data_IF_623998391958
#
_entry.id   IF_623998391958
#
_cell.length_a   1.000
_cell.length_b   1.000
_cell.length_c   1.000
_cell.angle_alpha   90.00
_cell.angle_beta   90.00
_cell.angle_gamma   90.00
#
_symmetry.space_group_name_H-M   'P 1'
#
loop_
_entity.id
_entity.type
_entity.pdbx_description
1 polymer ?
#
# COMPACT_ATOMS: atom_id res chain seq x y z
N UNK A 1 -56.03 -66.45 52.50
CA UNK A 1 -55.90 -65.15 50.91
C UNK A 1 -54.63 -64.20 51.15
N UNK A 2 -53.86 -63.59 49.79
CA UNK A 2 -52.77 -62.66 50.20
C UNK A 2 -53.09 -61.36 50.96
N UNK A 3 -52.87 -60.66 50.81
CA UNK A 3 -51.14 -59.50 50.01
C UNK A 3 -50.58 -58.37 51.07
N UNK A 4 -49.20 -58.19 50.99
CA UNK A 4 -48.10 -58.86 50.53
C UNK A 4 -46.78 -57.93 50.96
N UNK A 5 -45.84 -58.13 50.24
CA UNK A 5 -44.78 -56.92 49.75
C UNK A 5 -44.47 -56.07 51.08
N UNK A 6 -43.38 -55.93 51.43
CA UNK A 6 -41.83 -55.10 52.16
C UNK A 6 -41.33 -54.30 51.09
N UNK A 7 -41.50 -53.16 51.43
CA UNK A 7 -40.98 -51.97 50.12
C UNK A 7 -39.56 -51.52 50.76
N UNK A 8 -38.45 -51.69 49.74
CA UNK A 8 -36.96 -51.15 50.35
C UNK A 8 -37.24 -49.48 50.50
N UNK A 9 -36.63 -48.47 51.00
CA UNK A 9 -36.34 -47.44 50.78
C UNK A 9 -35.44 -47.28 49.44
N UNK A 10 -35.55 -46.15 48.43
CA UNK A 10 -34.65 -46.05 47.71
C UNK A 10 -33.40 -44.87 48.25
N UNK A 11 -32.58 -44.92 47.94
CA UNK A 11 -31.41 -43.81 48.48
C UNK A 11 -31.29 -42.40 47.77
N UNK A 12 -31.69 -41.61 47.84
CA UNK A 12 -32.49 -40.39 46.76
C UNK A 12 -30.63 -39.72 46.76
N UNK A 13 -30.46 -39.42 45.28
CA UNK A 13 -28.95 -39.05 45.07
C UNK A 13 -28.83 -37.81 45.42
N UNK A 14 -27.56 -36.96 45.78
CA UNK A 14 -27.30 -35.76 46.24
C UNK A 14 -27.10 -34.91 44.57
N UNK A 15 -28.18 -34.23 44.46
CA UNK A 15 -27.80 -33.05 43.36
C UNK A 15 -26.57 -32.32 43.39
N UNK A 16 -25.88 -32.29 42.24
CA UNK A 16 -24.96 -31.19 42.50
C UNK A 16 -25.34 -29.86 42.68
N UNK A 17 -24.53 -29.06 43.28
CA UNK A 17 -24.75 -27.56 43.59
C UNK A 17 -24.17 -27.21 42.48
N UNK A 18 -24.68 -26.20 41.60
CA UNK A 18 -24.63 -24.88 40.38
C UNK A 18 -23.34 -24.01 41.27
N UNK A 19 -22.72 -23.89 40.63
CA UNK A 19 -21.97 -22.52 41.29
C UNK A 19 -22.42 -21.44 40.47
N UNK A 20 -23.24 -20.56 41.21
CA UNK A 20 -23.67 -19.57 40.21
C UNK A 20 -22.42 -18.75 40.70
N UNK A 21 -22.08 -17.98 39.17
CA UNK A 21 -21.27 -16.74 39.06
C UNK A 21 -21.65 -15.53 39.99
N UNK A 22 -20.31 -14.93 40.55
CA UNK A 22 -20.45 -13.92 41.51
C UNK A 22 -20.51 -12.35 40.48
N UNK A 23 -20.98 -11.57 40.97
CA UNK A 23 -21.29 -10.37 39.99
C UNK A 23 -19.86 -9.48 40.05
N UNK A 24 -19.00 -9.50 41.27
CA UNK A 24 -17.37 -9.40 41.21
C UNK A 24 -16.59 -10.17 40.23
N UNK A 25 -16.67 -11.14 39.71
CA UNK A 25 -16.61 -12.09 39.05
C UNK A 25 -16.58 -11.60 37.58
N UNK A 26 -18.09 -11.22 37.27
CA UNK A 26 -18.45 -10.95 36.11
C UNK A 26 -17.96 -9.41 35.56
N UNK A 27 -17.67 -8.57 36.72
CA UNK A 27 -17.28 -7.27 36.71
C UNK A 27 -15.68 -7.31 36.41
N UNK A 28 -15.00 -8.34 37.23
CA UNK A 28 -13.38 -8.47 36.21
C UNK A 28 -12.87 -9.00 35.04
N UNK A 29 -13.89 -9.69 34.31
CA UNK A 29 -13.85 -10.49 33.51
C UNK A 29 -14.61 -9.13 31.95
N UNK A 30 -15.71 -8.66 32.42
CA UNK A 30 -15.79 -7.46 31.45
C UNK A 30 -14.51 -6.33 31.77
N UNK A 31 -14.17 -6.06 32.46
CA UNK A 31 -13.00 -5.19 32.59
C UNK A 31 -11.89 -5.81 32.05
N UNK A 32 -11.20 -6.97 32.26
CA UNK A 32 -10.30 -8.33 31.09
C UNK A 32 -10.19 -7.45 30.05
N UNK A 33 -11.53 -7.99 29.23
CA UNK A 33 -11.78 -8.06 28.29
C UNK A 33 -11.91 -6.73 27.43
N UNK A 34 -12.54 -5.87 28.22
CA UNK A 34 -12.34 -4.37 27.74
C UNK A 34 -11.05 -3.88 27.91
N UNK A 35 -9.95 -4.02 28.34
CA UNK A 35 -8.74 -3.66 28.78
C UNK A 35 -8.12 -4.46 27.62
N UNK A 36 -8.07 -5.69 27.11
CA UNK A 36 -7.77 -6.52 26.28
C UNK A 36 -8.05 -6.00 24.97
N UNK A 37 -9.36 -5.52 24.43
CA UNK A 37 -10.53 -5.11 22.96
C UNK A 37 -9.63 -3.43 22.67
N UNK A 38 -9.28 -2.70 23.91
CA UNK A 38 -8.64 -1.43 23.89
C UNK A 38 -7.34 -1.50 23.37
N UNK A 39 -6.92 -2.47 24.01
CA UNK A 39 -4.98 -2.14 23.86
C UNK A 39 -4.97 -2.74 21.92
N UNK A 40 -5.38 -4.05 21.30
CA UNK A 40 -5.66 -3.91 20.53
C UNK A 40 -5.87 -2.87 19.26
N UNK A 41 -6.85 -2.08 19.83
CA UNK A 41 -7.26 -0.98 18.49
C UNK A 41 -6.29 0.30 17.97
N UNK A 42 -4.88 -0.07 19.51
CA UNK A 42 -3.83 1.22 18.96
C UNK A 42 -2.95 0.32 18.02
N UNK A 43 -2.49 -0.56 18.37
CA UNK A 43 -1.84 -0.98 17.41
C UNK A 43 -1.77 -1.12 15.64
N UNK A 44 -2.88 -1.11 15.60
CA UNK A 44 -3.50 -1.39 13.97
C UNK A 44 -3.45 0.23 12.91
N UNK A 45 -3.26 1.38 14.38
CA UNK A 45 -3.06 2.66 13.64
C UNK A 45 -1.78 2.56 13.33
N UNK A 46 -0.81 2.48 14.26
CA UNK A 46 0.82 2.29 13.85
C UNK A 46 1.19 1.38 12.94
N UNK A 47 1.06 0.30 12.34
CA UNK A 47 0.66 -0.37 11.17
C UNK A 47 0.66 0.62 9.92
N UNK A 48 -0.32 1.75 9.64
CA UNK A 48 -0.57 2.36 8.68
C UNK A 48 0.40 3.03 8.73
N UNK A 49 1.09 3.96 10.07
CA UNK A 49 2.18 4.81 9.99
C UNK A 49 3.35 4.67 9.28
N UNK A 50 3.91 3.38 9.95
CA UNK A 50 5.12 2.48 9.95
C UNK A 50 4.59 1.91 7.97
N UNK A 51 3.43 1.80 7.52
CA UNK A 51 3.35 1.64 5.84
C UNK A 51 3.91 2.62 5.31
N UNK A 52 3.51 3.65 5.68
CA UNK A 52 3.86 4.86 4.74
C UNK A 52 4.99 5.07 4.86
N UNK A 53 5.64 5.25 6.37
CA UNK A 53 7.21 5.38 6.16
C UNK A 53 8.16 4.38 5.56
N UNK A 54 8.01 3.35 5.36
CA UNK A 54 8.37 2.31 4.75
C UNK A 54 8.10 2.14 3.20
N UNK A 55 6.95 2.64 2.76
CA UNK A 55 6.60 2.97 1.04
C UNK A 55 7.03 4.08 1.38
N UNK A 56 7.17 5.40 1.74
CA UNK A 56 8.07 6.96 1.22
C UNK A 56 9.62 6.66 0.86
N UNK A 57 10.36 5.64 2.11
CA UNK A 57 11.55 5.46 1.97
C UNK A 57 11.62 4.69 0.42
N UNK A 58 11.13 3.18 0.68
CA UNK A 58 10.84 2.65 -1.05
C UNK A 58 10.92 3.42 -2.15
N UNK A 59 10.17 4.87 -2.07
CA UNK A 59 10.39 5.47 -3.15
C UNK A 59 11.75 6.56 -3.76
N UNK A 60 11.70 6.54 -2.39
CA UNK A 60 13.64 7.63 -2.05
C UNK A 60 14.63 6.70 -2.70
N UNK A 61 14.55 4.70 -2.23
CA UNK A 61 15.30 4.42 -2.60
C UNK A 61 15.34 4.03 -4.22
N UNK A 62 14.49 3.74 -4.81
CA UNK A 62 13.54 3.52 -6.09
C UNK A 62 14.02 5.03 -7.24
N UNK A 63 13.82 6.09 -6.95
CA UNK A 63 14.42 7.24 -7.30
C UNK A 63 15.92 7.45 -7.33
N UNK A 64 16.70 7.15 -6.76
CA UNK A 64 17.99 7.29 -6.60
C UNK A 64 18.72 5.82 -7.10
N UNK A 65 18.36 4.87 -6.78
CA UNK A 65 18.52 3.84 -8.13
C UNK A 65 18.31 4.08 -9.51
N UNK A 66 17.42 4.99 -9.75
CA UNK A 66 17.05 5.63 -11.20
C UNK A 66 17.41 6.44 -12.02
N UNK A 67 18.03 7.61 -11.09
CA UNK A 67 19.00 8.59 -11.19
C UNK A 67 20.24 8.23 -11.54
N UNK A 68 21.10 7.06 -10.47
CA UNK A 68 22.24 6.52 -10.59
C UNK A 68 22.34 5.66 -11.49
N UNK A 69 21.42 4.74 -12.57
CA UNK A 69 21.60 3.93 -13.49
C UNK A 69 21.21 4.95 -14.63
N UNK A 70 20.92 5.99 -14.39
CA UNK A 70 20.84 7.06 -15.72
C UNK A 70 22.68 7.58 -15.88
N UNK A 71 22.66 8.14 -14.55
CA UNK A 71 24.32 8.94 -14.86
C UNK A 71 25.10 8.04 -15.00
N UNK A 72 25.48 6.79 -14.34
CA UNK A 72 26.46 5.82 -14.15
C UNK A 72 26.84 5.16 -16.11
N UNK A 73 25.72 4.99 -16.47
CA UNK A 73 25.31 4.31 -18.11
C UNK A 73 25.36 5.23 -19.23
N UNK A 74 25.18 6.74 -18.47
CA UNK A 74 24.88 7.78 -19.63
C UNK A 74 23.47 7.46 -20.67
N UNK A 75 22.47 6.88 -19.83
CA UNK A 75 21.61 6.32 -20.67
C UNK A 75 20.32 6.89 -19.95
N UNK A 76 19.19 7.02 -20.71
CA UNK A 76 17.62 7.55 -20.15
C UNK A 76 17.04 6.60 -19.59
N UNK A 77 16.85 6.68 -18.17
CA UNK A 77 16.10 5.76 -17.23
C UNK A 77 14.70 5.74 -16.66
N UNK A 78 14.05 4.97 -16.77
CA UNK A 78 12.52 5.00 -15.84
C UNK A 78 12.07 4.35 -15.07
N UNK A 79 12.18 4.99 -13.92
CA UNK A 79 11.02 4.43 -12.56
C UNK A 79 9.79 4.00 -13.06
N UNK A 80 9.72 2.93 -13.10
CA UNK A 80 8.06 2.40 -13.67
C UNK A 80 7.12 1.61 -12.46
N UNK A 81 5.76 2.11 -12.40
CA UNK A 81 5.04 1.85 -11.34
C UNK A 81 3.89 0.68 -12.46
N UNK A 82 3.60 -0.19 -12.09
CA UNK A 82 2.58 -1.17 -12.74
C UNK A 82 1.29 -0.65 -12.62
N UNK A 83 0.55 -0.51 -13.85
CA UNK A 83 -0.69 0.08 -14.06
C UNK A 83 -1.49 -0.22 -15.00
N UNK A 84 -1.22 -1.72 -15.28
CA UNK A 84 -2.59 -2.84 -15.80
C UNK A 84 -3.43 -2.84 -14.45
N UNK A 85 -4.92 -2.13 -15.03
CA UNK A 85 -6.01 -1.96 -13.77
C UNK A 85 -6.56 -3.43 -13.76
N UNK A 86 -7.00 -3.87 -12.25
CA UNK A 86 -7.44 -5.31 -12.49
C UNK A 86 -9.09 -4.98 -13.10
N UNK A 87 -9.87 -5.89 -14.04
CA UNK A 87 -9.98 -7.62 -13.83
C UNK A 87 -8.20 -7.65 -14.72
N UNK A 88 -7.45 -6.93 -15.72
CA UNK A 88 -6.80 -7.45 -16.91
C UNK A 88 -5.71 -7.29 -16.28
N UNK A 89 -5.03 -6.66 -15.19
CA UNK A 89 -4.24 -6.68 -14.55
C UNK A 89 -3.96 -7.24 -13.22
N UNK A 90 -2.93 -7.87 -12.65
CA UNK A 90 -2.49 -8.32 -10.88
C UNK A 90 -2.59 -7.20 -10.02
N UNK A 91 -3.99 -7.37 -9.20
CA UNK A 91 -4.21 -6.49 -7.96
C UNK A 91 -3.08 -6.47 -7.16
N UNK A 92 -2.09 -7.44 -6.76
CA UNK A 92 -0.78 -7.02 -5.59
C UNK A 92 0.15 -6.10 -6.53
N UNK A 93 0.04 -6.29 -8.07
CA UNK A 93 1.14 -5.49 -8.79
C UNK A 93 0.43 -4.07 -9.15
N UNK A 94 -0.17 -3.80 -8.99
CA UNK A 94 -1.59 -2.75 -9.33
C UNK A 94 -1.16 -1.39 -8.28
N UNK A 95 0.17 -0.71 -9.21
CA UNK A 95 0.28 1.11 -7.91
C UNK A 95 1.28 0.71 -7.31
N UNK A 96 1.54 -0.60 -6.72
CA UNK A 96 2.29 -1.38 -5.89
C UNK A 96 3.67 -2.17 -6.50
N UNK A 97 3.83 -2.22 -7.60
CA UNK A 97 4.89 -3.21 -8.21
C UNK A 97 6.10 -1.71 -8.60
N UNK A 98 7.13 -1.38 -8.27
CA UNK A 98 7.95 -1.00 -8.97
C UNK A 98 8.98 -1.28 -9.36
N UNK A 99 9.19 -1.08 -10.85
CA UNK A 99 11.30 -1.45 -11.42
C UNK A 99 11.72 -0.17 -11.71
N UNK A 100 13.05 -0.50 -11.83
CA UNK A 100 13.98 0.57 -12.68
C UNK A 100 13.95 -0.19 -13.95
N UNK A 101 14.05 0.56 -15.04
CA UNK A 101 14.67 0.33 -16.62
C UNK A 101 15.15 1.46 -16.99
N UNK A 102 16.18 0.63 -17.68
CA UNK A 102 17.41 1.69 -18.47
C UNK A 102 16.94 1.68 -19.94
N UNK A 103 17.09 2.76 -20.61
CA UNK A 103 17.13 2.35 -22.27
C UNK A 103 18.56 1.85 -22.55
N UNK A 104 18.45 1.00 -23.91
CA UNK A 104 19.39 0.39 -24.35
C UNK A 104 19.72 0.50 -25.86
N UNK A 105 21.32 1.12 -25.44
CA UNK A 105 21.63 1.83 -27.58
C UNK A 105 21.66 0.92 -28.27
N UNK A 106 21.50 1.50 -29.41
CA UNK A 106 21.23 2.73 -29.77
C UNK A 106 20.24 4.02 -29.54
N UNK A 107 18.89 2.64 -29.03
CA UNK A 107 17.56 3.27 -28.90
C UNK A 107 17.16 3.74 -27.57
N UNK A 108 17.75 4.96 -26.90
CA UNK A 108 17.23 5.35 -26.11
C UNK A 108 16.05 6.07 -25.30
N UNK A 109 15.13 5.64 -26.48
CA UNK A 109 13.66 5.98 -26.11
C UNK A 109 12.59 5.41 -26.61
N UNK A 110 12.78 3.77 -27.23
CA UNK A 110 11.46 3.06 -26.50
C UNK A 110 12.02 1.75 -26.36
N UNK A 111 13.27 0.94 -26.83
CA UNK A 111 14.27 0.29 -25.98
C UNK A 111 14.05 0.13 -24.79
N UNK A 112 13.61 -0.25 -23.61
CA UNK A 112 13.90 0.08 -22.13
C UNK A 112 13.98 -1.70 -21.54
N UNK A 113 15.35 -2.14 -20.69
CA UNK A 113 15.39 -2.83 -20.04
C UNK A 113 15.18 -2.87 -18.66
N UNK A 114 14.95 -4.05 -17.95
CA UNK A 114 14.98 -3.65 -16.06
C UNK A 114 16.27 -3.48 -15.98
N UNK A 115 16.35 -3.28 -14.66
CA UNK A 115 17.54 -3.07 -13.92
C UNK A 115 17.12 -2.82 -12.66
N UNK A 116 18.24 -3.64 -11.95
CA UNK A 116 18.12 -3.87 -10.83
C UNK A 116 16.98 -5.13 -10.30
N UNK A 117 16.67 -5.15 -8.88
CA UNK A 117 15.34 -5.83 -8.56
C UNK A 117 14.45 -5.14 -8.40
N UNK A 118 12.66 -5.87 -8.87
CA UNK A 118 11.74 -4.88 -8.57
C UNK A 118 11.50 -5.19 -7.26
N UNK A 119 10.56 -3.91 -6.72
CA UNK A 119 10.07 -3.37 -5.78
C UNK A 119 8.70 -3.44 -5.33
N UNK A 120 8.09 -4.34 -4.54
CA UNK A 120 6.48 -4.20 -4.04
C UNK A 120 6.42 -3.31 -2.83
N UNK A 121 5.29 -2.73 -2.55
CA UNK A 121 4.82 -2.00 -1.48
C UNK A 121 4.59 -2.69 -0.64
N UNK A 122 4.57 -1.96 0.41
CA UNK A 122 3.95 -2.96 1.89
C UNK A 122 2.07 -3.23 1.50
N UNK A 123 1.46 -4.24 1.94
CA UNK A 123 0.05 -4.06 2.03
C UNK A 123 -0.70 -3.28 1.68
N UNK A 124 -1.85 -2.49 1.46
CA UNK A 124 -2.48 -1.33 1.87
C UNK A 124 -1.83 -0.13 1.73
N UNK A 125 -0.65 -0.07 1.12
CA UNK A 125 0.54 1.18 0.65
C UNK A 125 -0.02 1.17 -0.76
N UNK A 126 -0.30 1.95 -1.37
CA UNK A 126 -0.21 2.28 -2.79
C UNK A 126 0.30 3.33 -3.24
N UNK A 127 1.33 3.91 -4.79
CA UNK A 127 1.70 4.83 -5.21
C UNK A 127 0.33 5.30 -5.99
N UNK A 128 0.20 6.79 -5.48
CA UNK A 128 -0.58 7.58 -5.54
C UNK A 128 -0.65 7.89 -7.22
N UNK A 129 -1.48 7.60 -8.37
CA UNK A 129 -1.49 7.84 -9.91
C UNK A 129 -1.76 9.37 -10.25
N UNK A 130 -1.21 9.54 -11.87
CA UNK A 130 -1.82 10.86 -12.47
C UNK A 130 -3.50 11.16 -12.02
N UNK A 131 -4.38 9.88 -11.52
CA UNK A 131 -5.36 10.47 -11.46
C UNK A 131 -6.50 9.25 -10.80
N UNK A 132 -6.69 9.77 -9.65
CA UNK A 132 -7.39 8.74 -8.57
C UNK A 132 -9.33 8.64 -9.27
N UNK A 133 -9.38 8.00 -10.71
CA UNK A 133 -10.86 8.31 -10.70
C UNK A 133 -10.82 6.88 -10.74
N UNK A 134 -11.85 6.40 -10.03
CA UNK A 134 -12.67 5.24 -9.60
C UNK A 134 -11.85 4.39 -8.63
N UNK A 135 -10.73 5.27 -8.20
CA UNK A 135 -9.72 5.02 -6.88
C UNK A 135 -10.30 5.69 -5.57
N UNK A 136 -11.21 6.38 -5.39
CA UNK A 136 -12.09 6.98 -4.30
C UNK A 136 -13.37 6.52 -3.57
N UNK A 137 -13.03 5.78 -2.05
CA UNK A 137 -13.94 5.50 -1.66
C UNK A 137 -15.10 6.18 -1.90
N UNK A 138 -16.49 6.41 -2.08
CA UNK A 138 -17.31 7.41 -1.99
C UNK A 138 -17.46 8.25 -1.06
N UNK A 139 -17.93 9.43 -1.42
CA UNK A 139 -18.02 10.65 -0.30
C UNK A 139 -16.24 11.17 0.22
N UNK A 140 -15.14 10.88 -0.31
CA UNK A 140 -14.02 10.95 0.07
C UNK A 140 -13.81 11.80 -1.42
N UNK A 141 -13.29 12.85 -0.61
CA UNK A 141 -12.77 13.87 -1.22
C UNK A 141 -10.98 13.97 -1.06
N UNK A 142 -10.67 14.19 -2.45
CA UNK A 142 -9.48 14.82 -2.60
C UNK A 142 -8.82 16.27 -2.83
N UNK A 143 -7.87 17.29 -2.10
CA UNK A 143 -7.45 17.90 -2.51
C UNK A 143 -7.06 17.93 -3.85
N UNK A 144 -7.48 19.48 -4.92
CA UNK A 144 -7.22 19.93 -5.87
C UNK A 144 -6.09 20.94 -6.23
N UNK A 145 -5.94 21.71 -4.93
CA UNK A 145 -5.03 22.73 -4.98
C UNK A 145 -4.41 23.27 -3.56
N UNK A 146 -2.86 22.53 -3.32
CA UNK A 146 -2.03 21.43 -4.20
C UNK A 146 -3.30 19.89 -4.45
N UNK A 147 -3.38 19.71 -5.65
CA UNK A 147 -3.65 18.17 -5.73
C UNK A 147 -2.32 17.20 -5.22
N UNK A 148 -2.94 16.12 -4.95
CA UNK A 148 -2.68 15.14 -3.94
C UNK A 148 -2.24 14.23 -4.97
N UNK A 149 -1.28 14.44 -6.02
CA UNK A 149 -1.59 13.22 -7.26
C UNK A 149 0.17 13.22 -7.53
N UNK A 150 0.74 12.25 -8.27
CA UNK A 150 2.21 12.19 -8.39
C UNK A 150 2.32 12.41 -9.94
N UNK A 151 3.82 13.57 -10.06
CA UNK A 151 4.44 13.75 -11.28
C UNK A 151 4.78 12.79 -12.10
N UNK A 152 3.89 11.57 -12.53
CA UNK A 152 4.04 10.38 -13.37
C UNK A 152 3.84 11.07 -14.86
N UNK A 153 4.55 10.37 -15.78
CA UNK A 153 3.45 9.89 -17.47
C UNK A 153 3.33 8.89 -17.33
N UNK A 154 2.33 8.29 -18.38
CA UNK A 154 1.54 7.34 -19.07
C UNK A 154 0.38 7.40 -18.74
N UNK A 155 -0.52 5.92 -18.61
CA UNK A 155 0.42 4.87 -18.66
C UNK A 155 0.93 4.42 -19.97
N UNK A 156 2.16 3.95 -20.44
CA UNK A 156 2.47 3.12 -21.52
C UNK A 156 2.71 1.55 -21.29
N UNK A 157 2.35 1.27 -22.44
CA UNK A 157 2.54 -0.51 -22.60
C UNK A 157 4.05 -0.63 -22.23
N UNK A 158 4.42 -1.64 -21.99
CA UNK A 158 6.16 -2.01 -21.43
C UNK A 158 6.45 -3.68 -22.31
N UNK A 159 7.23 -3.09 -23.00
CA UNK A 159 7.49 -4.65 -24.37
C UNK A 159 8.74 -5.18 -23.34
N UNK A 160 8.04 -6.03 -22.53
CA UNK A 160 8.98 -7.12 -21.75
C UNK A 160 8.64 -8.51 -22.30
N UNK A 161 9.78 -9.46 -22.36
CA UNK A 161 9.69 -10.75 -22.73
C UNK A 161 8.49 -11.36 -21.35
N UNK A 162 7.93 -12.66 -21.93
CA UNK A 162 7.16 -13.73 -21.08
C UNK A 162 7.94 -14.06 -19.61
N UNK A 163 7.30 -14.22 -18.28
CA UNK A 163 7.66 -14.29 -17.23
C UNK A 163 7.86 -13.32 -16.42
N UNK A 164 8.69 -12.08 -17.33
CA UNK A 164 8.89 -10.79 -16.25
C UNK A 164 7.60 -10.21 -15.32
N UNK A 165 7.84 -9.81 -14.65
CA UNK A 165 7.23 -9.17 -13.93
C UNK A 165 5.88 -7.93 -14.38
N UNK A 166 6.78 -7.16 -15.64
CA UNK A 166 5.89 -6.13 -16.42
C UNK A 166 5.17 -6.71 -17.60
N UNK A 167 5.65 -8.40 -18.34
CA UNK A 167 5.46 -8.51 -19.21
C UNK A 167 3.50 -8.42 -19.72
N UNK A 168 3.96 -7.79 -20.64
CA UNK A 168 2.17 -7.24 -21.45
C UNK A 168 1.84 -6.48 -20.71
N UNK A 169 2.09 -5.16 -20.00
CA UNK A 169 1.71 -4.65 -18.67
C UNK A 169 1.38 -3.04 -19.32
N UNK A 170 1.19 -2.63 -18.61
CA UNK A 170 1.29 -0.77 -19.29
C UNK A 170 1.84 -0.55 -17.34
N UNK A 171 2.52 0.66 -17.56
CA UNK A 171 2.79 1.31 -16.72
C UNK A 171 2.79 2.72 -16.65
N UNK A 172 2.69 3.39 -15.41
CA UNK A 172 3.15 4.47 -15.20
C UNK A 172 4.59 4.70 -14.79
N UNK A 173 5.32 5.97 -15.11
CA UNK A 173 6.79 6.00 -14.95
C UNK A 173 7.40 7.85 -14.65
N UNK A 174 8.47 7.76 -14.19
CA UNK A 174 9.04 8.96 -13.99
C UNK A 174 10.63 8.67 -14.65
N UNK A 175 10.88 9.64 -15.57
CA UNK A 175 12.11 9.55 -16.22
C UNK A 175 12.97 10.56 -15.95
N UNK A 176 14.24 10.00 -15.73
CA UNK A 176 15.79 10.40 -15.58
C UNK A 176 16.37 10.27 -16.74
N UNK A 177 17.28 11.58 -17.28
CA UNK A 177 17.87 11.84 -18.21
C UNK A 177 19.14 11.13 -18.53
N UNK A 178 20.14 11.00 -18.95
CA UNK A 178 21.60 10.64 -18.92
C UNK A 178 22.55 11.11 -17.83
N UNK A 179 21.95 12.88 -17.45
CA UNK A 179 22.86 13.40 -16.48
C UNK A 179 22.53 12.80 -15.04
N UNK A 180 21.32 12.17 -14.90
CA UNK A 180 20.12 11.87 -13.44
C UNK A 180 19.63 12.97 -13.42
N UNK A 181 19.27 13.82 -14.23
CA UNK A 181 18.28 14.97 -14.11
C UNK A 181 16.64 14.54 -14.21
N UNK A 182 15.96 14.93 -13.85
CA UNK A 182 14.36 14.86 -13.64
C UNK A 182 13.90 15.75 -14.14
N UNK A 183 12.80 15.86 -15.12
CA UNK A 183 11.70 16.52 -15.64
C UNK A 183 10.36 16.09 -14.68
N UNK A 184 9.91 17.28 -14.09
CA UNK A 184 8.50 17.31 -13.86
C UNK A 184 7.65 17.09 -15.14
N UNK A 185 6.79 16.07 -15.01
CA UNK A 185 5.55 16.03 -16.25
C UNK A 185 4.27 16.57 -16.00
N UNK A 186 4.64 17.61 -15.09
CA UNK A 186 3.73 18.48 -14.54
C UNK A 186 3.45 19.17 -14.22
N UNK A 187 2.85 20.51 -14.09
CA UNK A 187 2.74 22.27 -13.94
C UNK A 187 3.12 22.96 -12.64
N UNK A 188 3.73 21.42 -11.94
CA UNK A 188 4.40 21.65 -10.71
C UNK A 188 6.02 22.03 -10.35
N UNK A 189 6.80 22.57 -9.96
CA UNK A 189 8.13 22.72 -10.03
C UNK A 189 9.06 21.82 -9.74
N UNK A 190 8.80 20.74 -9.10
CA UNK A 190 9.78 19.93 -8.75
C UNK A 190 8.72 18.33 -8.86
N UNK A 191 9.23 17.21 -9.62
CA UNK A 191 8.54 16.26 -9.33
C UNK A 191 8.39 15.79 -8.45
N UNK A 192 6.83 15.21 -8.07
CA UNK A 192 6.61 14.31 -6.76
C UNK A 192 6.37 12.81 -7.00
N UNK A 193 6.95 12.17 -5.83
CA UNK A 193 5.89 10.65 -6.24
C UNK A 193 5.23 10.89 -4.61
N UNK A 194 4.22 10.29 -4.22
CA UNK A 194 3.44 10.00 -3.23
C UNK A 194 3.24 8.76 -3.10
N UNK A 195 2.73 8.02 -1.72
CA UNK A 195 2.16 6.27 -1.46
C UNK A 195 0.68 7.10 -0.59
N UNK A 196 -0.24 6.49 -0.41
CA UNK A 196 -1.17 6.81 0.22
C UNK A 196 -1.53 5.38 0.70
N UNK A 197 -2.57 5.26 1.89
CA UNK A 197 -3.41 3.87 2.26
C UNK A 197 -4.96 3.55 1.67
N UNK A 198 -4.92 3.12 0.67
CA UNK A 198 -6.15 2.20 0.63
C UNK A 198 -6.65 1.17 0.91
N UNK A 199 -7.77 0.88 0.93
CA UNK A 199 -8.61 -1.01 1.03
C UNK A 199 -8.72 -1.43 -0.05
N UNK A 200 -9.16 -2.56 -0.28
CA UNK A 200 -9.08 -2.94 -1.69
C UNK A 200 -10.72 -3.36 -2.15
N UNK A 201 -11.08 -2.68 -2.38
CA UNK A 201 -12.71 -2.80 -3.07
C UNK A 201 -13.10 -3.55 -4.65
N UNK A 202 -13.40 -4.58 -4.66
CA UNK A 202 -13.81 -4.96 -6.05
C UNK A 202 -12.42 -5.43 -6.99
N UNK A 203 -11.45 -5.80 -6.13
CA UNK A 203 -9.59 -5.94 -6.72
C UNK A 203 -9.07 -4.64 -7.15
N UNK A 204 -9.51 -3.34 -6.93
CA UNK A 204 -9.39 -2.27 -7.14
C UNK A 204 -8.53 -1.63 -5.64
N UNK A 205 -7.44 -0.74 -5.51
CA UNK A 205 -7.21 0.27 -4.41
C UNK A 205 -8.42 1.40 -4.57
N UNK A 206 -8.82 1.29 -3.25
CA UNK A 206 -10.22 2.67 -3.18
C UNK A 206 -9.40 3.57 -1.95
N UNK A 207 -8.71 4.61 -2.39
CA UNK A 207 -8.19 5.63 -1.22
C UNK A 207 -9.34 5.95 -0.41
N UNK A 208 -9.19 5.89 0.49
CA UNK A 208 -10.11 6.21 1.97
C UNK A 208 -9.69 7.61 2.65
N UNK A 209 -9.01 7.84 2.89
CA UNK A 209 -8.17 9.30 3.83
C UNK A 209 -7.26 10.10 3.21
N UNK A 210 -7.33 11.12 2.61
CA UNK A 210 -6.31 11.85 1.83
C UNK A 210 -5.32 11.97 3.14
N UNK A 211 -5.38 12.38 4.02
CA UNK A 211 -4.71 12.70 5.04
C UNK A 211 -3.82 11.68 5.39
N UNK A 212 -3.73 10.48 4.72
CA UNK A 212 -3.04 9.35 5.07
C UNK A 212 -2.15 8.95 3.88
N UNK A 213 -1.53 10.47 3.58
CA UNK A 213 -0.62 10.28 2.41
C UNK A 213 1.01 10.79 2.68
N UNK A 214 1.50 10.31 2.13
CA UNK A 214 3.36 11.08 2.41
C UNK A 214 3.95 10.34 0.80
N UNK A 215 5.34 11.24 0.36
CA UNK A 215 6.07 10.93 -0.28
C UNK A 215 7.39 11.96 -0.54
N UNK A 216 7.52 12.27 -1.27
CA UNK A 216 8.65 12.71 -1.97
C UNK A 216 8.51 13.60 -2.71
N UNK A 217 9.45 15.00 -2.70
CA UNK A 217 9.51 15.85 -3.72
C UNK A 217 11.28 15.66 -4.40
N UNK A 218 11.40 15.83 -5.68
CA UNK A 218 12.55 15.39 -6.52
C UNK A 218 13.19 17.18 -7.31
N UNK A 219 13.78 17.23 -6.66
CA UNK A 219 14.81 18.44 -7.62
C UNK A 219 15.00 18.14 -8.46
N UNK A 220 15.01 18.89 -9.87
CA UNK A 220 15.84 18.79 -10.92
C UNK A 220 17.43 18.28 -11.07
N UNK A 221 17.65 18.71 -10.08
CA UNK A 221 19.24 18.56 -9.98
C UNK A 221 19.33 16.94 -9.33
N UNK A 222 18.26 15.93 -9.04
CA UNK A 222 18.03 15.03 -8.40
C UNK A 222 17.78 15.09 -6.70
N UNK A 223 18.01 16.02 -6.12
CA UNK A 223 17.77 16.28 -4.83
C UNK A 223 16.66 15.91 -4.24
N UNK A 224 16.56 14.63 -2.83
CA UNK A 224 15.08 14.08 -2.52
C UNK A 224 14.95 15.18 -1.34
N UNK A 225 13.64 15.30 -1.07
CA UNK A 225 12.87 15.77 0.48
C UNK A 225 11.80 15.44 0.59
N UNK A 226 11.78 15.02 1.66
CA UNK A 226 10.99 13.88 2.21
C UNK A 226 9.33 14.68 2.87
N UNK A 227 8.41 14.63 2.58
CA UNK A 227 6.94 15.41 2.56
C UNK A 227 5.75 13.89 3.31
N UNK A 228 6.10 14.82 4.89
CA UNK A 228 5.52 13.78 5.72
C UNK A 228 3.75 13.72 6.40
N UNK A 229 2.97 14.74 5.27
CA UNK A 229 2.11 15.49 5.80
C UNK A 229 0.79 15.76 4.08
N UNK A 230 0.05 15.61 4.13
CA UNK A 230 -0.82 15.77 2.83
C UNK A 230 -0.78 16.99 2.20
N UNK A 231 -0.68 17.56 3.72
CA UNK A 231 -1.47 19.55 3.06
C UNK A 231 -0.07 19.90 2.19
N UNK A 232 1.05 19.69 2.36
CA UNK A 232 2.45 20.10 2.11
C UNK A 232 3.50 19.99 0.91
N UNK A 233 2.71 19.03 0.35
CA UNK A 233 3.11 18.85 -1.34
C UNK A 233 2.61 19.80 -2.65
#
# INVERSE_FOLDING_TARGET
MPDSSRSHPAASPRQPRSRAFTLIELLVVVAIIALVAGGLGLAISDTAGSGLASGQTALASMVNTARTQAAVHQAATRLMIYATRPPSGDKEKYLRLMQVFRAEPPDQTSNFVPVGQPLVLPRGIYVVPTSVSGLLVSGVIWPTNPPLLSSLAGPVGVNQPAGTLFANSTAFYLQFAPDGTVSSPSAQPYARLLVATATVVNDQPQFNNAGAARGILIRPSGGITFVNDANSF
#
